data_IF_992638183451
#
_entry.id   IF_992638183451
#
_cell.length_a   1.000
_cell.length_b   1.000
_cell.length_c   1.000
_cell.angle_alpha   90.00
_cell.angle_beta   90.00
_cell.angle_gamma   90.00
#
_symmetry.space_group_name_H-M   'P 1'
#
loop_
_entity.id
_entity.type
_entity.pdbx_description
1 polymer ?
#
# COMPACT_ATOMS: atom_id res chain seq x y z
N UNK A 1 10.84 -0.82 -5.10
CA UNK A 1 9.78 0.44 -5.13
C UNK A 1 10.43 1.29 -6.21
N UNK A 2 9.45 1.25 -7.20
CA UNK A 2 9.62 2.67 -8.29
C UNK A 2 8.84 3.36 -8.48
N UNK A 3 8.89 5.01 -8.52
CA UNK A 3 8.63 5.90 -8.80
C UNK A 3 8.55 6.58 -9.49
N UNK A 4 7.56 7.46 -10.56
CA UNK A 4 7.89 7.72 -11.57
C UNK A 4 8.41 9.21 -11.84
N UNK A 5 8.02 10.40 -12.76
CA UNK A 5 8.67 11.32 -12.55
C UNK A 5 7.66 12.46 -12.62
N UNK A 6 7.39 13.19 -12.09
CA UNK A 6 6.66 15.00 -11.04
C UNK A 6 5.68 14.17 -10.34
N UNK A 7 5.98 13.16 -9.89
CA UNK A 7 5.62 11.94 -8.42
C UNK A 7 5.82 13.44 -7.31
N UNK A 8 4.41 14.10 -6.62
CA UNK A 8 4.97 14.71 -5.31
C UNK A 8 3.98 13.52 -4.35
N UNK A 9 5.18 12.97 -2.79
CA UNK A 9 4.39 12.49 -1.88
C UNK A 9 4.52 13.27 -0.51
N UNK A 10 3.86 13.57 -0.07
CA UNK A 10 3.32 14.31 1.07
C UNK A 10 4.46 13.46 2.29
N UNK A 11 4.50 14.29 3.21
CA UNK A 11 4.85 13.92 4.60
C UNK A 11 3.45 12.99 5.12
N UNK A 12 4.56 12.23 5.61
CA UNK A 12 3.82 11.00 6.74
C UNK A 12 3.34 9.88 5.56
N UNK A 13 3.92 9.69 4.71
CA UNK A 13 3.51 8.82 3.78
C UNK A 13 4.64 7.17 3.91
N UNK A 14 4.83 6.05 3.86
CA UNK A 14 4.59 4.89 4.22
C UNK A 14 4.11 4.29 2.73
N UNK A 15 5.68 4.04 2.02
CA UNK A 15 5.82 2.88 1.34
C UNK A 15 6.28 2.00 1.55
N UNK A 16 5.59 0.23 2.04
CA UNK A 16 6.18 -0.72 2.44
C UNK A 16 5.78 -1.68 1.72
N UNK A 17 7.25 -2.38 0.76
CA UNK A 17 6.97 -3.26 0.29
C UNK A 17 8.23 -4.43 0.36
N UNK A 18 7.95 -6.08 0.06
CA UNK A 18 8.41 -6.92 -0.01
C UNK A 18 8.41 -7.51 -1.87
N UNK A 19 7.65 -7.35 -2.29
CA UNK A 19 7.26 -7.48 -3.73
C UNK A 19 7.05 -6.61 -4.42
N UNK A 20 6.52 -5.71 -4.55
CA UNK A 20 6.82 -4.56 -5.74
C UNK A 20 5.65 -3.33 -6.15
N UNK A 21 6.31 -2.28 -5.70
CA UNK A 21 5.34 -1.26 -5.57
C UNK A 21 5.34 -0.39 -6.92
N UNK A 22 4.96 -0.15 -7.88
CA UNK A 22 5.03 0.74 -8.89
C UNK A 22 3.82 2.03 -8.60
N UNK A 23 4.76 3.13 -9.04
CA UNK A 23 4.17 4.14 -8.65
C UNK A 23 4.47 5.29 -10.44
N UNK A 24 3.64 5.37 -11.04
CA UNK A 24 3.64 5.80 -12.09
C UNK A 24 4.43 7.87 -12.46
N UNK A 25 3.58 8.33 -13.52
CA UNK A 25 4.31 9.90 -13.21
C UNK A 25 3.07 10.69 -13.30
N UNK A 26 3.52 11.89 -12.80
CA UNK A 26 2.59 12.56 -12.78
C UNK A 26 1.45 12.62 -11.05
N UNK A 27 1.65 11.99 -10.35
CA UNK A 27 1.41 11.40 -9.53
C UNK A 27 1.25 12.30 -8.01
N UNK A 28 0.04 12.59 -7.39
CA UNK A 28 -0.30 13.27 -6.40
C UNK A 28 -0.36 12.46 -5.17
N UNK A 29 -0.10 12.56 -4.09
CA UNK A 29 0.11 11.81 -2.98
C UNK A 29 0.02 12.43 -1.82
N UNK A 30 -1.13 12.47 -1.22
CA UNK A 30 -1.47 13.66 -0.15
C UNK A 30 -0.49 12.86 1.59
N UNK A 31 -0.91 13.72 2.44
CA UNK A 31 -0.65 13.07 3.76
C UNK A 31 -0.85 11.89 4.55
N UNK A 32 0.31 11.15 5.04
CA UNK A 32 -0.44 9.64 6.25
C UNK A 32 -0.59 8.89 5.27
N UNK A 33 -0.57 8.66 4.32
CA UNK A 33 -0.78 7.34 2.99
C UNK A 33 0.06 6.16 3.91
N UNK A 34 -1.20 5.10 3.35
CA UNK A 34 -0.51 3.91 3.47
C UNK A 34 -0.17 2.71 2.09
N UNK A 35 0.82 2.45 1.55
CA UNK A 35 0.94 1.72 0.37
C UNK A 35 1.55 0.56 0.54
N UNK A 36 1.16 -0.77 0.56
CA UNK A 36 0.89 -1.87 1.30
C UNK A 36 0.70 -3.29 0.05
N UNK A 37 2.03 -3.90 -0.03
CA UNK A 37 2.25 -5.14 -0.93
C UNK A 37 1.96 -6.22 -0.14
N UNK A 38 1.82 -5.85 1.35
CA UNK A 38 1.62 -7.71 2.27
C UNK A 38 0.91 -7.54 3.03
N UNK A 39 0.79 -8.80 3.80
CA UNK A 39 -0.16 -8.42 4.78
C UNK A 39 0.49 -8.95 5.99
N UNK A 40 1.66 -8.33 6.43
CA UNK A 40 2.81 -8.10 7.41
C UNK A 40 3.19 -9.36 8.34
N UNK A 41 1.80 -10.12 8.39
CA UNK A 41 2.06 -11.81 8.91
C UNK A 41 0.95 -12.54 8.57
N UNK A 42 1.50 -14.13 8.26
CA UNK A 42 0.50 -14.88 8.50
C UNK A 42 -0.36 -14.80 8.32
N UNK A 43 -1.59 -15.29 7.61
CA UNK A 43 -3.28 -15.37 7.81
C UNK A 43 -3.81 -16.49 8.86
N UNK A 44 -3.02 -17.69 9.01
CA UNK A 44 -2.89 -18.75 9.75
C UNK A 44 -1.22 -19.00 10.94
N UNK A 45 -2.37 -18.67 12.22
CA UNK A 45 -1.72 -18.66 13.41
C UNK A 45 -0.87 -19.54 13.73
N UNK A 46 -0.41 -20.75 13.36
CA UNK A 46 0.15 -21.43 13.64
C UNK A 46 1.45 -21.18 12.77
N UNK A 47 1.56 -20.65 12.14
CA UNK A 47 3.07 -19.79 11.13
C UNK A 47 3.41 -18.48 11.92
N UNK A 48 2.43 -17.80 12.48
CA UNK A 48 2.23 -16.27 12.97
C UNK A 48 2.82 -16.42 14.23
N UNK A 49 2.63 -17.01 15.21
CA UNK A 49 2.58 -17.38 16.99
C UNK A 49 4.12 -16.75 17.12
N UNK A 50 4.90 -17.39 16.44
CA UNK A 50 6.62 -17.19 16.72
C UNK A 50 7.17 -15.51 16.42
N UNK A 51 6.10 -15.25 16.01
CA UNK A 51 6.74 -13.55 15.04
C UNK A 51 6.62 -12.73 16.05
N UNK A 52 6.53 -12.20 16.92
CA UNK A 52 7.03 -11.87 18.26
C UNK A 52 8.26 -12.38 19.05
N UNK A 53 8.10 -13.38 19.23
CA UNK A 53 9.51 -13.82 20.06
C UNK A 53 10.67 -13.89 18.85
N UNK A 54 10.57 -13.78 17.39
CA UNK A 54 11.27 -13.83 16.52
C UNK A 54 11.96 -11.98 16.39
N UNK A 55 11.04 -11.26 16.98
CA UNK A 55 11.12 -9.68 16.70
C UNK A 55 11.84 -9.69 18.36
N UNK A 56 11.31 -10.13 19.45
CA UNK A 56 12.09 -9.75 20.35
C UNK A 56 13.29 -9.91 20.49
N UNK A 57 13.58 -11.13 19.54
CA UNK A 57 15.33 -12.06 19.69
C UNK A 57 15.88 -11.20 19.30
N UNK A 58 15.37 -10.31 17.96
CA UNK A 58 16.24 -9.31 17.00
C UNK A 58 16.53 -7.89 17.70
N UNK A 59 15.30 -7.89 18.64
CA UNK A 59 15.71 -5.88 19.13
C UNK A 59 16.67 -6.77 20.34
N UNK A 60 16.47 -7.71 21.06
CA UNK A 60 17.65 -7.69 22.30
C UNK A 60 18.94 -7.89 21.50
N UNK A 61 19.43 -8.27 20.28
CA UNK A 61 20.68 -8.56 19.37
C UNK A 61 20.71 -7.63 19.11
N UNK A 62 20.39 -6.55 18.94
CA UNK A 62 20.63 -4.97 18.04
C UNK A 62 20.10 -5.73 16.67
N UNK A 63 19.71 -6.07 16.13
CA UNK A 63 18.85 -6.32 14.83
C UNK A 63 18.07 -5.76 14.71
N UNK A 64 17.85 -5.56 13.17
CA UNK A 64 16.83 -4.81 12.87
C UNK A 64 16.04 -5.95 13.24
N UNK A 65 14.46 -5.46 13.67
CA UNK A 65 13.61 -5.93 14.28
C UNK A 65 12.88 -7.29 13.41
N UNK A 66 13.10 -7.04 11.86
CA UNK A 66 12.23 -7.79 11.25
C UNK A 66 13.25 -8.43 10.45
N UNK A 67 15.08 -8.78 11.47
CA UNK A 67 15.92 -9.77 10.62
C UNK A 67 15.58 -11.61 10.37
N UNK A 68 14.63 -11.79 11.52
CA UNK A 68 14.86 -13.17 11.57
C UNK A 68 13.51 -13.70 11.32
N UNK A 69 12.44 -12.72 10.94
CA UNK A 69 11.21 -12.33 10.13
C UNK A 69 11.17 -13.70 9.02
N UNK A 70 9.87 -14.85 9.22
CA UNK A 70 9.86 -15.75 8.00
C UNK A 70 8.63 -15.22 7.36
N UNK A 71 9.14 -14.20 6.36
CA UNK A 71 8.30 -13.90 5.06
C UNK A 71 7.65 -14.76 4.21
N UNK A 72 7.78 -16.25 4.22
CA UNK A 72 7.54 -17.37 3.65
C UNK A 72 6.16 -17.56 3.77
N UNK A 73 5.47 -17.79 4.84
CA UNK A 73 4.16 -17.67 5.38
C UNK A 73 3.44 -16.17 4.86
N UNK A 74 4.21 -14.72 4.84
CA UNK A 74 3.55 -13.76 4.33
C UNK A 74 2.82 -13.30 2.62
N UNK A 75 1.39 -13.46 2.86
CA UNK A 75 1.41 -13.45 1.86
C UNK A 75 1.17 -11.89 0.65
N UNK A 76 2.18 -11.90 -0.20
CA UNK A 76 1.87 -10.23 -0.88
C UNK A 76 1.49 -10.35 -2.47
N UNK A 77 1.31 -9.72 -2.98
CA UNK A 77 1.01 -9.32 -4.80
C UNK A 77 1.27 -8.02 -4.69
N UNK A 78 1.80 -7.08 -6.04
CA UNK A 78 2.06 -6.22 -6.32
C UNK A 78 1.28 -5.15 -6.32
N UNK A 79 1.81 -3.98 -5.76
CA UNK A 79 0.32 -2.98 -6.29
C UNK A 79 1.12 -1.65 -7.05
N UNK A 80 0.36 -1.57 -7.85
CA UNK A 80 0.75 -0.91 -9.02
C UNK A 80 -0.41 0.83 -9.43
N UNK A 81 0.20 1.93 -8.88
CA UNK A 81 -0.74 2.89 -9.82
C UNK A 81 -0.39 3.79 -10.58
N UNK A 82 -0.90 3.76 -11.68
CA UNK A 82 -0.80 4.56 -12.78
C UNK A 82 -0.50 5.58 -12.52
N UNK A 83 -0.60 6.40 -14.26
CA UNK A 83 -0.29 7.93 -13.89
C UNK A 83 -1.41 8.51 -13.58
N UNK A 84 -1.09 10.04 -13.40
CA UNK A 84 -2.03 11.07 -13.19
C UNK A 84 -2.89 10.66 -11.67
N UNK A 85 -2.60 9.77 -11.06
CA UNK A 85 -3.74 9.57 -9.77
C UNK A 85 -3.44 10.41 -9.10
N UNK A 86 -4.35 10.72 -8.27
CA UNK A 86 -4.38 11.39 -6.63
C UNK A 86 -5.01 10.63 -5.72
N UNK A 87 -4.13 11.14 -4.84
CA UNK A 87 -4.62 10.24 -3.40
C UNK A 87 -4.52 11.07 -2.55
N UNK A 88 -5.88 10.80 -1.37
CA UNK A 88 -6.47 11.64 -0.56
C UNK A 88 -5.50 11.46 0.97
N UNK A 89 -5.41 12.23 1.25
CA UNK A 89 -4.65 11.85 3.15
C UNK A 89 -5.14 10.98 3.41
N UNK A 90 -5.13 10.25 4.38
CA UNK A 90 -4.81 9.13 5.30
C UNK A 90 -5.95 7.93 4.43
N UNK A 91 -5.62 7.60 3.27
CA UNK A 91 -6.25 6.30 2.14
C UNK A 91 -4.89 5.22 2.99
N UNK A 92 -5.48 4.23 2.32
CA UNK A 92 -4.27 2.78 2.91
C UNK A 92 -4.97 2.40 1.04
N UNK A 93 -3.56 1.70 0.67
CA UNK A 93 -3.72 1.06 -0.09
C UNK A 93 -3.24 -0.46 0.00
N UNK A 94 -3.96 -1.40 0.07
CA UNK A 94 -3.70 -2.58 -0.02
C UNK A 94 -3.09 -3.43 -0.93
N UNK A 95 -2.40 -4.76 -0.62
CA UNK A 95 -1.77 -5.37 -2.07
C UNK A 95 -2.81 -5.77 -3.07
N UNK A 96 -2.14 -5.99 -4.13
CA UNK A 96 -2.61 -6.63 -5.21
C UNK A 96 -3.53 -5.61 -6.14
N UNK A 97 -3.52 -4.27 -5.80
CA UNK A 97 -4.56 -3.18 -5.96
C UNK A 97 -3.57 -2.43 -7.46
N UNK A 98 -4.47 -2.30 -8.53
CA UNK A 98 -4.20 -2.01 -9.52
C UNK A 98 -5.15 -0.44 -9.25
N UNK A 99 -4.46 1.08 -9.38
CA UNK A 99 -5.26 2.26 -9.43
C UNK A 99 -5.35 2.91 -11.03
N UNK A 100 -5.93 2.22 -11.77
CA UNK A 100 -6.25 3.15 -12.62
C UNK A 100 -5.73 4.92 -13.02
N UNK A 101 -5.32 4.50 -14.59
CA UNK A 101 -4.56 5.99 -14.83
C UNK A 101 -5.95 7.29 -14.43
N UNK A 102 -5.53 8.48 -14.17
CA UNK A 102 -6.40 9.27 -13.74
C UNK A 102 -7.84 9.48 -12.52
N UNK A 103 -7.24 7.92 -11.67
CA UNK A 103 -8.44 7.59 -10.46
C UNK A 103 -8.10 9.08 -9.80
N UNK A 104 -8.61 8.96 -8.91
CA UNK A 104 -9.07 9.79 -7.45
C UNK A 104 -9.27 8.50 -6.05
N UNK A 105 -8.11 8.60 -5.35
CA UNK A 105 -8.40 8.06 -3.71
C UNK A 105 -9.38 8.95 -2.87
N UNK A 106 -10.42 8.88 -2.66
CA UNK A 106 -10.60 9.69 -1.66
C UNK A 106 -10.24 9.49 -0.34
N UNK A 107 -10.21 10.65 0.68
CA UNK A 107 -9.66 10.79 1.59
C UNK A 107 -9.31 9.86 2.78
N UNK A 108 -9.45 9.04 3.75
CA UNK A 108 -9.42 8.13 4.40
C UNK A 108 -9.95 7.00 3.91
N UNK A 109 -10.10 6.92 2.36
CA UNK A 109 -10.68 5.25 2.08
C UNK A 109 -9.41 4.29 2.04
N UNK A 110 -9.90 3.03 2.07
CA UNK A 110 -9.38 1.86 2.24
C UNK A 110 -9.43 1.25 1.15
N UNK A 111 -8.65 1.14 0.28
CA UNK A 111 -8.82 0.51 -1.48
C UNK A 111 -8.16 -1.22 -1.64
N UNK A 112 -8.97 -2.10 -1.91
CA UNK A 112 -9.06 -3.38 -1.14
C UNK A 112 -8.80 -4.01 -2.51
N UNK A 113 -9.88 -2.87 -3.99
CA UNK A 113 -9.86 -3.99 -4.95
C UNK A 113 -9.25 -2.79 -5.87
N UNK A 114 -8.75 -3.78 -7.60
CA UNK A 114 -8.94 -2.03 -8.25
C UNK A 114 -9.42 -1.14 -8.84
N UNK A 115 -9.06 -0.62 -8.70
CA UNK A 115 -9.45 0.95 -9.18
C UNK A 115 -9.94 1.42 -10.79
N UNK A 116 -10.74 1.15 -11.56
CA UNK A 116 -10.76 1.83 -13.03
C UNK A 116 -9.85 3.16 -12.71
N UNK A 117 -9.57 3.42 -14.33
CA UNK A 117 -9.25 4.82 -14.89
C UNK A 117 -10.42 5.81 -14.93
N UNK A 118 -9.77 6.83 -14.31
CA UNK A 118 -10.50 8.44 -14.61
C UNK A 118 -11.83 8.17 -13.58
N UNK A 119 -11.74 7.57 -12.26
CA UNK A 119 -12.95 7.13 -11.75
C UNK A 119 -12.82 7.57 -9.96
N UNK A 120 -13.75 8.30 -8.97
CA UNK A 120 -13.71 8.22 -8.16
C UNK A 120 -13.91 7.19 -6.99
N UNK A 121 -13.24 6.32 -5.86
CA UNK A 121 -13.53 6.13 -4.90
C UNK A 121 -13.36 6.48 -3.46
N UNK A 122 -14.32 5.99 -3.00
CA UNK A 122 -14.58 6.47 -1.35
C UNK A 122 -15.07 5.60 -0.30
N UNK A 123 -14.38 5.26 0.74
CA UNK A 123 -14.84 4.57 1.79
C UNK A 123 -13.67 3.29 2.56
N UNK A 124 -14.59 2.36 3.47
CA UNK A 124 -13.71 1.62 3.62
C UNK A 124 -15.07 0.63 4.00
N UNK A 125 -14.72 -0.80 2.89
CA UNK A 125 -13.69 -0.77 2.03
C UNK A 125 -14.04 0.01 0.82
N UNK A 126 -13.21 1.02 -0.11
CA UNK A 126 -13.60 2.02 -0.89
C UNK A 126 -14.32 1.22 -2.17
N UNK A 127 -15.70 1.74 -2.41
CA UNK A 127 -16.39 1.73 -3.84
C UNK A 127 -16.77 2.88 -4.81
N UNK A 128 -16.48 2.96 -6.00
CA UNK A 128 -16.74 3.60 -6.48
C UNK A 128 -18.09 4.54 -6.55
N UNK A 129 -17.70 6.07 -6.53
CA UNK A 129 -18.77 6.92 -6.19
C UNK A 129 -19.09 7.57 -7.51
N UNK A 130 -18.28 7.76 -8.64
CA UNK A 130 -18.88 8.28 -9.73
C UNK A 130 -17.10 8.29 -11.33
N UNK A 131 -17.72 8.75 -12.45
CA UNK A 131 -16.75 8.73 -13.18
C UNK A 131 -15.91 10.39 -13.42
N UNK A 132 -14.99 10.55 -13.90
CA UNK A 132 -14.66 11.86 -14.08
C UNK A 132 -14.31 12.19 -15.28
N UNK A 133 -14.88 13.13 -16.31
CA UNK A 133 -14.39 13.47 -17.25
C UNK A 133 -13.41 13.86 -17.46
N UNK A 134 -12.54 13.64 -18.66
CA UNK A 134 -10.97 13.66 -19.16
C UNK A 134 -10.90 14.54 -20.15
#
# INVERSE_FOLDING_TARGET
>A
IKIGKRTFINAGTNIISINEIEIGDDVTIGWNIYIYDHDSHSLDYRFRKDDIERQREDFYANRNFIFSKDWSTVKSAPVKICNKVWIGFNAIILKGVTIGEGAIVAAGAVVTKDVPAWTVVAGNPATIVKKIEH
#
